data_IF_603901949434
#
_entry.id   IF_603901949434
#
_cell.length_a   1.000
_cell.length_b   1.000
_cell.length_c   1.000
_cell.angle_alpha   90.00
_cell.angle_beta   90.00
_cell.angle_gamma   90.00
#
_symmetry.space_group_name_H-M   'P 1'
#
loop_
_entity.id
_entity.type
_entity.pdbx_description
1 polymer ?
#
# COMPACT_ATOMS: atom_id res chain seq x y z
N UNK A 1 27.20 -6.91 -12.46
CA UNK A 1 27.56 -5.49 -11.81
C UNK A 1 26.16 -4.59 -13.12
N UNK A 2 26.00 -5.23 -13.96
CA UNK A 2 25.08 -4.45 -14.93
C UNK A 2 23.31 -4.54 -14.60
N UNK A 3 23.43 -6.24 -14.02
CA UNK A 3 21.67 -6.44 -13.59
C UNK A 3 21.21 -5.60 -13.01
N UNK A 4 21.57 -5.16 -11.62
CA UNK A 4 21.58 -4.30 -10.35
C UNK A 4 21.01 -2.92 -11.10
N UNK A 5 21.35 -2.50 -11.55
CA UNK A 5 21.44 -0.99 -12.07
C UNK A 5 20.09 -1.24 -13.14
N UNK A 6 20.00 -2.12 -13.66
CA UNK A 6 18.44 -2.10 -14.24
C UNK A 6 17.16 -2.33 -13.75
N UNK A 7 17.26 -3.31 -12.87
CA UNK A 7 16.26 -3.46 -11.56
C UNK A 7 15.97 -2.03 -11.12
N UNK A 8 17.18 -1.52 -10.30
CA UNK A 8 17.02 -0.04 -10.05
C UNK A 8 16.26 0.96 -10.43
N UNK A 9 16.40 1.11 -11.94
CA UNK A 9 16.05 1.90 -12.65
C UNK A 9 14.32 1.67 -13.34
N UNK A 10 14.25 0.32 -13.50
CA UNK A 10 13.08 0.17 -12.93
C UNK A 10 11.82 0.48 -11.60
N UNK A 11 12.65 -0.15 -11.08
CA UNK A 11 11.84 0.57 -9.62
C UNK A 11 11.88 1.85 -9.31
N UNK A 12 12.60 2.86 -10.06
CA UNK A 12 12.51 4.39 -9.55
C UNK A 12 11.57 4.51 -10.56
N UNK A 13 11.49 3.89 -12.62
CA UNK A 13 10.71 4.33 -12.91
C UNK A 13 9.20 4.19 -12.45
N UNK A 14 9.18 2.99 -11.84
CA UNK A 14 7.61 2.18 -11.04
C UNK A 14 7.78 3.22 -9.94
N UNK A 15 8.07 3.66 -9.06
CA UNK A 15 8.18 5.06 -8.17
C UNK A 15 7.48 6.61 -8.81
N UNK A 16 8.17 6.64 -9.80
CA UNK A 16 7.38 8.21 -10.53
C UNK A 16 6.57 8.25 -11.64
N UNK A 17 5.67 6.89 -11.70
CA UNK A 17 4.65 6.42 -12.62
C UNK A 17 3.92 6.39 -11.47
N UNK A 18 4.21 5.35 -10.39
CA UNK A 18 3.20 5.21 -9.39
C UNK A 18 2.98 6.73 -8.70
N UNK A 19 3.80 7.95 -8.35
CA UNK A 19 3.65 9.06 -7.67
C UNK A 19 2.81 10.28 -8.40
N UNK A 20 2.62 9.68 -10.18
CA UNK A 20 1.86 10.50 -11.23
C UNK A 20 0.53 10.26 -11.52
N UNK A 21 -0.14 9.04 -10.41
CA UNK A 21 -1.22 8.91 -10.06
C UNK A 21 -1.75 7.18 -11.06
N UNK A 22 -0.02 6.40 -11.81
CA UNK A 22 -0.06 5.45 -11.98
C UNK A 22 -0.01 4.97 -13.51
N UNK A 23 -0.18 6.67 -14.32
CA UNK A 23 0.31 6.94 -15.49
C UNK A 23 1.08 7.95 -16.19
N UNK A 24 2.25 7.88 -16.91
CA UNK A 24 2.78 8.74 -17.77
C UNK A 24 2.74 9.34 -18.86
N UNK A 25 2.94 10.28 -19.71
CA UNK A 25 3.19 10.52 -20.67
C UNK A 25 4.90 10.46 -21.00
N UNK A 26 5.20 10.18 -22.60
CA UNK A 26 6.36 10.37 -23.10
C UNK A 26 6.89 11.77 -22.53
N UNK A 27 5.79 12.79 -22.84
CA UNK A 27 6.59 14.10 -22.73
C UNK A 27 6.77 14.24 -21.22
N UNK A 28 6.43 13.60 -20.33
CA UNK A 28 6.65 13.68 -19.05
C UNK A 28 7.46 13.16 -18.44
N UNK A 29 9.10 12.52 -19.05
CA UNK A 29 9.77 11.74 -19.02
C UNK A 29 11.09 12.50 -18.53
N UNK A 30 10.97 13.62 -19.44
CA UNK A 30 11.81 14.21 -19.25
C UNK A 30 12.33 15.03 -17.76
N UNK A 31 11.20 15.40 -16.95
CA UNK A 31 11.47 15.34 -15.50
C UNK A 31 11.79 14.21 -14.73
N UNK A 32 11.85 12.82 -15.44
CA UNK A 32 12.35 11.54 -14.71
C UNK A 32 13.84 11.66 -15.46
N UNK A 33 14.26 12.06 -16.34
CA UNK A 33 15.62 12.50 -16.95
C UNK A 33 16.81 13.39 -15.73
N UNK A 34 16.21 14.45 -15.92
CA UNK A 34 16.73 15.51 -14.90
C UNK A 34 16.53 15.15 -13.24
N UNK A 35 15.78 14.41 -13.08
CA UNK A 35 15.72 13.79 -11.37
C UNK A 35 16.64 12.64 -11.54
N UNK A 36 16.85 11.92 -12.24
CA UNK A 36 17.38 10.42 -11.93
C UNK A 36 18.20 10.37 -13.44
N UNK A 37 19.05 11.13 -13.54
CA UNK A 37 20.31 11.39 -14.59
C UNK A 37 21.08 9.77 -14.92
N UNK A 38 21.55 9.35 -14.04
CA UNK A 38 22.25 8.12 -13.73
C UNK A 38 21.41 7.12 -14.15
N UNK A 39 20.65 6.88 -13.53
CA UNK A 39 19.20 5.80 -14.30
C UNK A 39 18.68 5.51 -15.42
N UNK A 40 18.37 7.15 -15.59
CA UNK A 40 17.92 7.60 -17.41
C UNK A 40 19.32 6.73 -18.31
N UNK A 41 20.37 6.94 -17.98
CA UNK A 41 21.29 6.41 -19.03
C UNK A 41 21.52 4.99 -18.85
N UNK A 42 20.96 4.64 -18.04
CA UNK A 42 20.94 3.10 -18.11
C UNK A 42 19.56 2.40 -18.56
N UNK A 43 18.30 3.06 -19.32
CA UNK A 43 17.19 2.60 -19.57
C UNK A 43 17.47 3.20 -20.88
N UNK A 44 18.07 4.38 -21.59
CA UNK A 44 18.41 4.59 -22.90
C UNK A 44 19.77 3.35 -23.58
N UNK A 45 20.40 3.26 -22.13
CA UNK A 45 21.64 2.50 -23.18
C UNK A 45 21.79 1.51 -23.78
N UNK A 46 20.17 0.77 -23.64
CA UNK A 46 19.49 -0.39 -23.87
C UNK A 46 18.46 -0.94 -25.45
N UNK A 47 18.36 1.27 -25.47
CA UNK A 47 17.85 1.25 -26.81
C UNK A 47 16.59 2.29 -26.50
N UNK A 48 15.38 2.54 -26.42
CA UNK A 48 14.33 3.63 -26.47
C UNK A 48 13.47 2.74 -25.04
N UNK A 49 12.99 3.47 -24.29
CA UNK A 49 12.06 3.54 -22.82
C UNK A 49 10.95 2.61 -23.32
N UNK A 50 9.95 2.68 -24.84
CA UNK A 50 9.48 2.02 -24.75
C UNK A 50 9.92 0.09 -25.15
N UNK A 51 10.95 0.04 -25.58
CA UNK A 51 11.86 -1.16 -25.59
C UNK A 51 11.74 -1.60 -24.27
N UNK A 52 12.28 -0.95 -23.52
CA UNK A 52 12.57 -1.13 -22.03
C UNK A 52 11.44 -1.71 -21.11
N UNK A 53 10.42 -0.79 -21.00
CA UNK A 53 9.51 -0.79 -20.82
C UNK A 53 8.36 -2.54 -21.11
N UNK A 54 8.64 -2.50 -22.98
CA UNK A 54 7.69 -4.24 -23.35
C UNK A 54 9.12 -5.42 -22.66
N UNK A 55 9.81 -5.13 -22.07
CA UNK A 55 11.05 -5.90 -21.89
C UNK A 55 10.54 -6.63 -20.22
N UNK A 56 10.04 -5.65 -19.56
CA UNK A 56 10.03 -5.36 -18.25
C UNK A 56 8.35 -5.86 -17.98
N UNK A 57 7.67 -6.67 -17.60
CA UNK A 57 6.27 -7.51 -17.34
C UNK A 57 5.66 -6.30 -16.44
N UNK A 58 5.85 -5.35 -15.62
CA UNK A 58 5.61 -4.67 -14.80
C UNK A 58 4.71 -3.40 -15.56
N UNK A 59 5.43 -3.08 -16.37
CA UNK A 59 4.99 -2.03 -17.72
C UNK A 59 3.39 -2.28 -18.82
N UNK A 60 3.10 -1.47 -19.07
CA UNK A 60 2.09 -1.38 -20.14
C UNK A 60 2.44 0.13 -21.25
N UNK A 61 3.05 -0.11 -22.53
CA UNK A 61 3.31 0.43 -23.26
C UNK A 61 1.63 1.09 -23.69
N UNK A 62 1.26 2.12 -23.79
CA UNK A 62 0.10 2.03 -24.79
C UNK A 62 0.27 3.56 -26.14
N UNK A 63 0.20 2.90 -26.97
CA UNK A 63 0.80 3.70 -28.08
C UNK A 63 -0.73 4.29 -28.70
N UNK A 64 -0.92 5.51 -28.93
CA UNK A 64 -1.90 6.38 -29.05
C UNK A 64 -1.90 6.84 -30.45
N UNK A 65 -2.80 6.17 -30.90
CA UNK A 65 -3.08 5.99 -32.53
C UNK A 65 -3.53 7.42 -33.07
N UNK A 66 -3.32 8.54 -31.97
CA UNK A 66 -4.45 9.70 -32.28
C UNK A 66 -3.04 10.91 -31.87
N UNK A 67 -1.91 10.55 -31.46
CA UNK A 67 -1.20 11.41 -31.10
C UNK A 67 0.46 10.81 -30.78
N UNK A 68 1.29 11.37 -31.94
CA UNK A 68 2.78 11.38 -31.76
C UNK A 68 3.10 11.14 -29.84
N UNK A 69 3.19 10.08 -30.07
CA UNK A 69 3.62 9.63 -28.12
C UNK A 69 3.08 8.21 -28.21
N UNK A 70 3.71 7.54 -26.58
CA UNK A 70 3.44 6.65 -26.03
C UNK A 70 3.81 7.06 -24.76
N UNK A 71 1.94 6.59 -24.18
CA UNK A 71 1.58 6.40 -22.74
C UNK A 71 2.21 5.26 -22.19
N UNK A 72 3.33 5.40 -21.01
CA UNK A 72 3.38 4.40 -20.22
C UNK A 72 2.59 4.08 -18.98
N UNK A 73 1.99 3.11 -18.80
CA UNK A 73 1.14 2.76 -17.40
C UNK A 73 1.64 1.81 -16.78
N UNK A 74 1.91 1.52 -15.27
CA UNK A 74 2.13 0.20 -14.51
C UNK A 74 1.12 -1.16 -14.81
N UNK A 75 1.11 -2.42 -15.04
CA UNK A 75 0.71 -3.27 -14.89
C UNK A 75 -0.58 -3.52 -14.27
N UNK A 76 0.22 -3.10 -13.14
CA UNK A 76 0.08 -3.21 -11.61
C UNK A 76 -0.33 -2.06 -11.45
N UNK A 77 -1.44 -1.87 -11.61
CA UNK A 77 -2.54 -1.05 -10.81
C UNK A 77 -2.69 -2.19 -9.65
N UNK A 78 -2.03 -2.93 -8.49
CA UNK A 78 -2.75 -2.99 -7.38
C UNK A 78 -2.97 -1.33 -6.58
N UNK A 79 -4.34 -1.03 -6.38
CA UNK A 79 -4.41 0.62 -5.85
C UNK A 79 -3.87 0.50 -4.64
N UNK A 80 -2.99 -0.83 -3.72
CA UNK A 80 -2.67 -0.61 -2.04
C UNK A 80 -1.16 -0.29 -2.34
N UNK A 81 -0.55 -0.49 -3.26
CA UNK A 81 1.03 0.58 -3.15
C UNK A 81 1.09 1.72 -3.07
N UNK A 82 0.31 2.32 -3.61
CA UNK A 82 -0.23 3.64 -3.82
C UNK A 82 -0.07 5.04 -2.74
N UNK A 83 -0.98 4.08 -2.43
CA UNK A 83 -1.82 4.83 -1.11
C UNK A 83 -0.96 4.15 0.24
N UNK A 84 0.01 3.35 0.23
CA UNK A 84 0.82 2.84 1.19
C UNK A 84 2.01 4.00 1.29
N UNK A 85 2.39 4.40 0.33
CA UNK A 85 4.12 5.92 1.20
C UNK A 85 3.15 7.27 0.91
N UNK A 86 2.14 7.61 0.75
CA UNK A 86 1.51 8.88 1.06
C UNK A 86 0.19 8.92 2.21
N UNK A 87 -0.28 7.31 3.10
CA UNK A 87 -0.70 7.90 3.80
C UNK A 87 -0.13 7.42 5.51
N UNK A 88 1.36 7.26 5.27
CA UNK A 88 1.70 6.44 6.95
C UNK A 88 2.85 8.14 7.46
N UNK A 89 2.02 8.89 7.67
CA UNK A 89 2.27 10.16 8.56
C UNK A 89 1.51 9.58 9.59
N UNK A 90 0.96 8.40 10.01
CA UNK A 90 0.91 7.99 11.28
C UNK A 90 2.61 8.24 12.28
N UNK A 91 2.36 8.76 13.15
CA UNK A 91 3.76 8.49 13.81
C UNK A 91 4.59 7.27 14.39
N UNK A 92 5.73 6.99 14.17
CA UNK A 92 6.99 6.23 13.75
C UNK A 92 6.13 4.83 15.02
N UNK A 93 5.39 5.30 16.08
CA UNK A 93 4.55 4.03 16.90
C UNK A 93 3.28 3.41 16.11
N UNK A 94 2.65 3.92 15.89
CA UNK A 94 1.46 3.55 15.60
C UNK A 94 1.19 2.27 14.28
N UNK A 95 2.28 2.36 13.51
CA UNK A 95 2.48 1.00 12.53
C UNK A 95 2.59 -0.44 13.49
N UNK A 96 3.72 -0.17 14.28
CA UNK A 96 4.08 -1.53 15.12
C UNK A 96 2.58 -1.50 15.63
N UNK A 97 1.81 -0.87 16.02
CA UNK A 97 0.48 -1.33 16.29
C UNK A 97 -0.47 -1.67 15.46
N UNK A 98 -0.31 -1.86 14.32
CA UNK A 98 -1.33 -2.12 13.49
C UNK A 98 -0.91 -3.54 12.88
N UNK A 99 0.58 -3.70 12.79
CA UNK A 99 1.25 -4.55 12.78
C UNK A 99 0.78 -6.20 13.82
N UNK A 100 0.94 -5.68 15.50
CA UNK A 100 0.19 -6.02 16.36
C UNK A 100 -0.62 -6.59 16.69
N UNK A 101 -2.00 -5.82 16.25
CA UNK A 101 -3.10 -5.74 16.10
C UNK A 101 -3.68 -7.00 15.00
N UNK A 102 -3.28 -6.93 13.90
CA UNK A 102 -3.34 -7.48 12.61
C UNK A 102 -3.22 -8.88 12.93
N UNK A 103 -1.86 -9.21 13.76
CA UNK A 103 -1.16 -10.69 14.15
C UNK A 103 -2.29 -11.14 14.76
N UNK A 104 -2.55 -10.17 15.84
CA UNK A 104 -3.52 -10.81 17.15
C UNK A 104 -4.98 -11.30 16.26
N UNK A 105 -5.63 -10.57 15.54
CA UNK A 105 -6.97 -10.58 14.47
C UNK A 105 -6.61 -12.12 13.86
N UNK A 106 -5.27 -12.28 13.37
CA UNK A 106 -4.84 -13.04 12.66
C UNK A 106 -4.68 -14.70 13.35
N UNK A 107 -4.30 -15.02 14.33
CA UNK A 107 -4.29 -15.51 15.97
C UNK A 107 -5.42 -16.20 15.86
N UNK A 108 -7.26 -15.08 16.42
CA UNK A 108 -8.14 -15.49 16.48
C UNK A 108 -9.02 -15.76 15.31
N UNK A 109 -8.52 -16.28 14.51
CA UNK A 109 -8.88 -16.79 13.10
C UNK A 109 -9.54 -15.83 12.61
N UNK A 110 -9.12 -14.53 12.16
CA UNK A 110 -9.38 -13.75 11.28
C UNK A 110 -10.32 -12.56 11.67
N UNK A 111 -11.24 -12.46 13.12
CA UNK A 111 -12.03 -11.71 13.27
C UNK A 111 -11.71 -11.67 15.25
N UNK A 112 -11.78 -10.79 16.01
CA UNK A 112 -11.61 -10.45 17.06
C UNK A 112 -13.00 -9.52 17.88
N UNK A 113 -13.30 -9.67 18.96
CA UNK A 113 -14.41 -9.26 19.58
C UNK A 113 -13.67 -8.23 20.68
N UNK A 114 -14.52 -6.99 21.50
CA UNK A 114 -14.08 -6.21 22.32
C UNK A 114 -13.72 -7.43 23.94
N UNK A 115 -14.20 -8.44 23.97
CA UNK A 115 -13.65 -9.21 24.78
C UNK A 115 -12.46 -10.08 24.44
N UNK A 116 -11.98 -10.08 23.65
CA UNK A 116 -10.72 -10.92 23.62
C UNK A 116 -9.59 -9.79 23.17
N UNK A 117 -9.92 -8.26 22.87
CA UNK A 117 -8.66 -6.96 23.12
C UNK A 117 -8.15 -6.95 24.82
N UNK A 118 -8.96 -7.16 25.80
CA UNK A 118 -8.45 -7.49 27.06
C UNK A 118 -7.18 -8.38 26.88
N UNK A 119 -6.79 -9.36 26.54
CA UNK A 119 -5.65 -10.31 26.28
C UNK A 119 -4.61 -9.60 25.86
N UNK A 120 -5.09 -8.69 24.57
CA UNK A 120 -4.16 -8.19 23.86
C UNK A 120 -3.45 -7.05 24.71
N UNK A 121 -4.33 -6.47 25.56
CA UNK A 121 -3.41 -5.36 25.96
C UNK A 121 -2.51 -5.79 26.97
N UNK A 122 -3.06 -6.96 27.68
CA UNK A 122 -2.12 -7.59 27.93
C UNK A 122 -1.01 -7.97 27.86
N UNK A 123 -0.66 -8.43 26.64
CA UNK A 123 0.55 -8.94 26.13
C UNK A 123 1.24 -7.36 25.58
N UNK A 124 0.33 -6.48 24.86
CA UNK A 124 0.72 -5.45 24.49
C UNK A 124 0.66 -4.04 25.37
N UNK A 125 1.17 -3.62 26.89
CA UNK A 125 0.85 -3.13 27.87
C UNK A 125 0.53 -1.26 26.89
N UNK A 126 1.99 -0.95 26.24
CA UNK A 126 2.21 0.20 26.14
C UNK A 126 1.39 0.87 25.05
N UNK A 127 0.63 -0.11 24.00
CA UNK A 127 -0.35 0.23 22.56
C UNK A 127 -1.65 0.80 23.53
N UNK A 128 -1.83 0.39 25.27
CA UNK A 128 -3.00 1.07 25.79
C UNK A 128 -2.76 2.65 25.53
N UNK A 129 -1.91 2.80 25.81
CA UNK A 129 -1.66 4.84 25.83
C UNK A 129 -2.15 5.02 24.54
N UNK A 130 -1.27 4.35 23.40
CA UNK A 130 -1.60 4.95 21.92
C UNK A 130 -2.95 4.51 21.32
N UNK A 131 -3.45 3.39 22.15
CA UNK A 131 -5.24 3.48 21.32
C UNK A 131 -6.21 3.97 22.42
N UNK A 132 -6.55 5.09 22.62
CA UNK A 132 -7.77 5.74 23.70
C UNK A 132 -8.62 5.49 22.71
N UNK A 133 -9.34 4.92 22.02
CA UNK A 133 -10.69 4.66 21.12
C UNK A 133 -10.22 3.46 19.77
N UNK A 134 -9.93 2.34 20.39
CA UNK A 134 -10.30 0.97 19.01
C UNK A 134 -10.76 1.54 18.04
N UNK A 135 -12.46 1.62 18.16
CA UNK A 135 -13.02 1.51 16.98
C UNK A 135 -12.94 2.78 16.50
N UNK A 136 -12.51 3.50 16.42
CA UNK A 136 -12.27 5.11 16.01
C UNK A 136 -10.58 4.83 15.43
N UNK A 137 -9.56 4.18 16.42
CA UNK A 137 -8.25 3.82 15.86
C UNK A 137 -8.86 3.24 14.58
N UNK A 138 -9.54 1.59 14.15
CA UNK A 138 -9.72 0.88 13.16
C UNK A 138 -10.22 1.59 12.68
N UNK A 139 -11.75 2.52 12.75
CA UNK A 139 -12.56 3.08 11.49
C UNK A 139 -11.25 4.35 10.70
N UNK A 140 -10.63 4.95 11.29
CA UNK A 140 -9.00 5.49 10.90
C UNK A 140 -8.05 4.57 10.21
N UNK A 141 -7.76 3.54 10.36
CA UNK A 141 -7.09 2.36 9.40
C UNK A 141 -8.39 1.13 8.60
N UNK A 142 -9.24 1.89 8.30
CA UNK A 142 -10.12 0.99 7.37
C UNK A 142 -9.75 0.05 6.42
N UNK A 143 -8.42 0.76 5.73
CA UNK A 143 -7.69 -0.43 4.67
C UNK A 143 -6.72 -1.50 5.51
N UNK A 144 -6.84 -1.46 7.18
CA UNK A 144 -5.96 -2.64 7.28
C UNK A 144 -7.47 -2.91 8.16
N UNK A 145 -8.03 -2.94 8.80
CA UNK A 145 -8.90 -3.12 9.99
C UNK A 145 -10.79 -2.99 9.34
N UNK A 146 -11.63 -3.77 9.03
CA UNK A 146 -12.75 -3.77 8.82
C UNK A 146 -13.70 -3.76 10.52
N UNK A 147 -14.49 -2.45 10.43
CA UNK A 147 -15.07 -2.51 11.76
C UNK A 147 -16.68 -2.85 11.49
N UNK A 148 -17.05 -4.38 11.64
CA UNK A 148 -18.34 -4.69 11.12
C UNK A 148 -19.45 -4.69 12.76
N UNK A 149 -20.19 -4.24 12.33
CA UNK A 149 -21.35 -4.28 13.34
C UNK A 149 -22.46 -5.46 13.33
N UNK A 150 -21.81 -6.77 13.08
CA UNK A 150 -22.07 -7.98 12.73
C UNK A 150 -22.41 -8.77 14.38
N UNK A 151 -23.43 -7.68 14.71
CA UNK A 151 -23.97 -8.75 15.85
C UNK A 151 -24.86 -9.70 15.48
N UNK A 152 -24.37 -10.87 15.37
CA UNK A 152 -25.14 -12.42 15.50
C UNK A 152 -24.97 -12.88 16.40
N UNK A 153 -26.41 -12.97 17.34
CA UNK A 153 -26.42 -13.78 18.32
C UNK A 153 -26.45 -15.20 18.33
N UNK A 154 -25.70 -16.12 19.32
CA UNK A 154 -25.63 -17.02 20.35
C UNK A 154 -25.88 -16.97 21.67
N UNK A 155 -27.16 -17.39 22.43
CA UNK A 155 -27.00 -17.54 23.68
C UNK A 155 -27.07 -16.01 25.24
N UNK A 156 -28.72 -15.49 25.12
CA UNK A 156 -28.88 -14.83 26.40
C UNK A 156 -28.25 -13.58 26.97
N UNK A 157 -28.83 -12.91 27.34
CA UNK A 157 -29.11 -12.05 28.08
C UNK A 157 -28.24 -10.41 27.98
N UNK A 158 -29.19 -9.32 28.00
CA UNK A 158 -28.55 -7.96 28.51
C UNK A 158 -26.96 -7.86 28.16
N UNK A 159 -26.70 -7.49 26.87
CA UNK A 159 -25.70 -6.53 26.66
C UNK A 159 -25.64 -5.41 25.36
N UNK A 160 -25.23 -4.15 25.39
CA UNK A 160 -25.47 -3.40 24.83
C UNK A 160 -24.10 -2.76 23.93
N UNK A 161 -24.28 -2.97 22.75
CA UNK A 161 -23.06 -2.53 22.00
C UNK A 161 -21.56 -3.59 22.17
N UNK A 162 -21.78 -4.64 21.53
CA UNK A 162 -20.44 -5.39 20.86
C UNK A 162 -20.16 -4.92 19.39
N UNK A 163 -19.04 -4.31 18.70
CA UNK A 163 -18.90 -4.37 17.93
C UNK A 163 -17.53 -5.00 17.81
N UNK A 164 -17.39 -5.64 16.43
CA UNK A 164 -16.85 -6.92 16.14
C UNK A 164 -15.49 -6.22 14.83
N UNK A 165 -14.65 -6.88 14.83
CA UNK A 165 -13.11 -6.54 13.56
C UNK A 165 -13.25 -7.44 12.79
N UNK A 166 -13.15 -7.43 11.77
CA UNK A 166 -12.91 -8.63 10.56
C UNK A 166 -11.74 -8.43 9.93
N UNK A 167 -10.85 -8.82 9.51
CA UNK A 167 -9.34 -8.83 8.91
C UNK A 167 -9.95 -8.80 7.36
#
# INVERSE_FOLDING_TARGET
MLAQSIEEAANALQRFIAARGGSIRSSQLHEFRERYPSLAKVIYSKGTLQQFCQQHATFIVEESATMPGCTIRLRSAQPHLAQRLSQVAGSEGEGSIIADLASFVRENGGTASSEQFGSFYSRYPSHRASIPNLRAFCERYAHHFIVSQACIAAVAMKCQKCSTLVL
#
